data_IF_957910912664
#
_entry.id   IF_957910912664
#
_cell.length_a   1.000
_cell.length_b   1.000
_cell.length_c   1.000
_cell.angle_alpha   90.00
_cell.angle_beta   90.00
_cell.angle_gamma   90.00
#
_symmetry.space_group_name_H-M   'P 1'
#
loop_
_entity.id
_entity.type
_entity.pdbx_description
1 polymer ?
#
# COMPACT_ATOMS: atom_id res chain seq x y z
N UNK A 1 19.71 -10.48 31.60
CA UNK A 1 21.37 -10.48 30.59
C UNK A 1 20.89 -9.39 29.30
N UNK A 2 19.86 -9.60 28.40
CA UNK A 2 19.37 -9.05 27.18
C UNK A 2 19.19 -7.58 27.56
N UNK A 3 18.67 -7.11 28.60
CA UNK A 3 18.01 -5.88 29.36
C UNK A 3 19.14 -5.17 29.48
N UNK A 4 20.21 -5.41 30.37
CA UNK A 4 21.58 -4.59 30.88
C UNK A 4 22.46 -3.95 30.39
N UNK A 5 23.30 -4.83 28.83
CA UNK A 5 24.19 -4.58 28.00
C UNK A 5 23.77 -3.73 27.12
N UNK A 6 22.79 -3.01 26.46
CA UNK A 6 22.19 -2.22 25.40
C UNK A 6 22.51 -0.92 25.86
N UNK A 7 23.23 0.27 25.80
CA UNK A 7 23.26 1.12 25.36
C UNK A 7 22.70 2.41 26.82
N UNK A 8 23.41 3.10 27.61
CA UNK A 8 23.20 4.17 28.16
C UNK A 8 23.85 5.54 26.86
N UNK A 9 22.93 6.20 26.22
CA UNK A 9 22.69 7.06 25.23
C UNK A 9 21.68 6.95 24.22
N UNK A 10 21.17 8.08 23.47
CA UNK A 10 20.42 8.27 22.29
C UNK A 10 18.93 7.64 21.99
N UNK A 11 18.17 8.29 21.57
CA UNK A 11 16.68 7.82 21.54
C UNK A 11 16.50 6.67 20.91
N UNK A 12 17.69 6.09 19.75
CA UNK A 12 17.56 5.21 18.97
C UNK A 12 17.42 4.11 19.43
N UNK A 13 17.63 3.91 21.23
CA UNK A 13 18.18 2.44 22.01
C UNK A 13 16.80 2.59 22.23
N UNK A 14 15.92 3.39 22.66
CA UNK A 14 14.33 3.26 23.10
C UNK A 14 13.18 2.37 21.93
N UNK A 15 14.10 3.10 20.94
CA UNK A 15 12.86 2.49 19.45
C UNK A 15 13.23 1.14 18.85
N UNK A 16 14.64 0.63 19.82
CA UNK A 16 15.40 -0.46 19.48
C UNK A 16 14.55 -1.55 20.62
N UNK A 17 14.49 -0.88 21.64
CA UNK A 17 13.71 -1.80 22.74
C UNK A 17 12.14 -2.19 22.68
N UNK A 18 11.76 -1.00 21.88
CA UNK A 18 10.15 -1.16 21.67
C UNK A 18 10.07 -2.38 20.23
N UNK A 19 10.95 -2.40 20.09
CA UNK A 19 10.85 -3.38 18.46
C UNK A 19 11.51 -4.85 18.87
N UNK A 20 12.66 -4.81 19.49
CA UNK A 20 13.24 -6.57 20.69
C UNK A 20 12.12 -6.86 21.15
N UNK A 21 11.30 -6.27 22.01
CA UNK A 21 10.62 -6.46 23.23
C UNK A 21 9.26 -7.66 22.32
N UNK A 22 8.98 -7.79 21.52
CA UNK A 22 8.05 -8.23 20.45
C UNK A 22 8.75 -9.48 20.03
N UNK A 23 9.69 -9.11 18.93
CA UNK A 23 10.66 -10.16 18.23
C UNK A 23 11.44 -11.32 19.73
N UNK A 24 12.05 -10.61 20.23
CA UNK A 24 12.89 -11.82 21.38
C UNK A 24 11.68 -12.37 22.06
N UNK A 25 11.02 -11.67 22.28
CA UNK A 25 9.89 -12.45 23.71
C UNK A 25 9.02 -13.39 23.00
N UNK A 26 8.68 -14.40 22.47
CA UNK A 26 7.72 -14.90 21.87
C UNK A 26 6.61 -14.27 21.54
N UNK A 27 6.01 -13.59 20.88
CA UNK A 27 4.99 -12.75 20.99
C UNK A 27 3.80 -13.79 20.73
N UNK A 28 2.47 -14.01 21.37
CA UNK A 28 1.31 -14.75 20.96
C UNK A 28 0.91 -14.13 20.01
N UNK A 29 -0.12 -14.87 19.29
CA UNK A 29 -1.01 -14.66 17.87
C UNK A 29 -1.55 -13.45 17.56
N UNK A 30 -0.71 -12.22 18.26
CA UNK A 30 -1.46 -10.79 17.90
C UNK A 30 -0.49 -10.08 16.67
N UNK A 31 -0.81 -9.51 15.94
CA UNK A 31 0.39 -8.89 15.06
C UNK A 31 0.40 -7.19 15.83
N UNK A 32 2.29 -6.73 15.73
CA UNK A 32 2.40 -5.55 16.59
C UNK A 32 2.49 -4.67 15.30
N UNK A 33 2.14 -3.23 15.73
CA UNK A 33 1.56 -2.04 14.76
C UNK A 33 2.81 -1.11 15.66
N UNK A 34 3.69 -0.97 15.14
CA UNK A 34 4.92 0.18 15.30
C UNK A 34 4.83 1.45 14.60
N UNK A 35 3.84 2.60 14.82
CA UNK A 35 3.64 3.90 14.41
C UNK A 35 4.61 5.11 14.39
N UNK A 36 5.76 4.38 13.97
CA UNK A 36 7.26 5.75 13.99
C UNK A 36 6.74 6.61 12.95
N UNK A 37 6.53 7.74 13.26
CA UNK A 37 6.60 9.02 12.44
C UNK A 37 7.39 8.76 11.34
N UNK A 38 7.84 9.65 10.11
CA UNK A 38 8.44 9.11 8.88
C UNK A 38 9.93 9.84 9.76
N UNK A 39 11.08 9.20 9.50
CA UNK A 39 11.99 9.57 10.10
C UNK A 39 12.51 9.68 11.24
N UNK A 40 12.17 9.06 12.03
CA UNK A 40 12.57 8.36 13.55
C UNK A 40 13.24 7.42 13.82
N UNK A 41 13.15 6.64 12.17
CA UNK A 41 14.43 5.86 12.11
C UNK A 41 14.54 4.44 12.44
N UNK A 42 12.68 4.03 11.43
CA UNK A 42 12.69 2.64 11.71
C UNK A 42 13.51 1.45 10.59
N UNK A 43 13.87 2.20 9.45
CA UNK A 43 14.83 1.17 9.11
C UNK A 43 16.22 1.00 9.66
N UNK A 44 16.48 2.43 10.42
CA UNK A 44 17.55 1.83 11.11
C UNK A 44 17.93 1.00 12.40
N UNK A 45 16.38 1.17 13.06
CA UNK A 45 16.20 0.14 13.93
C UNK A 45 15.42 -1.61 13.68
N UNK A 46 15.29 -1.95 12.17
CA UNK A 46 15.23 -2.92 11.53
C UNK A 46 16.84 -3.33 11.10
N UNK A 47 18.23 -1.99 10.35
CA UNK A 47 18.91 -2.66 10.37
C UNK A 47 19.68 -3.32 11.61
N UNK A 48 19.66 -2.81 12.35
CA UNK A 48 19.98 -2.98 14.10
C UNK A 48 19.75 -4.50 14.74
N UNK A 49 18.86 -4.71 14.45
CA UNK A 49 17.79 -6.11 15.01
C UNK A 49 18.44 -6.75 13.79
N UNK A 50 18.29 -6.79 12.47
CA UNK A 50 18.80 -7.73 11.87
C UNK A 50 20.21 -8.38 12.00
N UNK A 51 21.29 -7.13 11.73
CA UNK A 51 22.80 -7.28 12.13
C UNK A 51 23.17 -8.14 13.83
N UNK A 52 22.52 -7.73 14.67
CA UNK A 52 22.47 -8.11 15.94
C UNK A 52 21.82 -9.80 15.83
N UNK A 53 20.90 -10.13 15.41
CA UNK A 53 20.28 -11.07 14.89
C UNK A 53 21.54 -12.22 14.63
N UNK A 54 21.97 -11.70 13.19
CA UNK A 54 22.95 -12.41 12.43
C UNK A 54 24.18 -12.91 13.46
N UNK A 55 24.85 -11.99 13.96
CA UNK A 55 26.23 -12.09 15.11
C UNK A 55 25.99 -13.26 15.93
N UNK A 56 24.55 -12.91 16.59
CA UNK A 56 23.90 -14.02 17.95
C UNK A 56 23.94 -15.46 17.71
N UNK A 57 25.14 -16.08 18.44
CA UNK A 57 25.27 -17.09 18.34
C UNK A 57 23.82 -17.73 18.83
N UNK A 58 23.00 -17.39 19.72
CA UNK A 58 21.91 -17.94 20.11
C UNK A 58 20.35 -18.10 19.38
N UNK A 59 20.84 -17.29 18.22
CA UNK A 59 19.70 -16.90 17.18
C UNK A 59 19.85 -17.70 15.73
N UNK A 60 20.84 -18.27 15.60
CA UNK A 60 21.20 -18.76 14.40
C UNK A 60 20.43 -19.97 13.36
N UNK A 61 19.30 -20.05 14.02
CA UNK A 61 18.04 -20.73 13.21
C UNK A 61 16.98 -19.72 13.02
N UNK A 62 17.02 -18.47 13.54
CA UNK A 62 15.90 -17.35 13.58
C UNK A 62 16.49 -16.95 11.88
N UNK A 63 15.76 -16.20 11.20
CA UNK A 63 14.93 -16.12 10.34
C UNK A 63 14.46 -15.09 9.58
N UNK A 64 14.15 -14.51 8.22
CA UNK A 64 13.81 -13.04 8.63
C UNK A 64 13.33 -12.99 7.45
N UNK A 65 11.67 -12.70 7.28
CA UNK A 65 10.91 -12.33 6.03
C UNK A 65 10.58 -10.63 6.25
N UNK A 66 11.23 -9.87 5.22
CA UNK A 66 11.16 -8.31 4.67
C UNK A 66 9.85 -8.04 4.07
N UNK A 67 8.89 -7.52 3.98
CA UNK A 67 7.87 -7.07 3.73
C UNK A 67 7.88 -5.86 2.91
N UNK A 68 8.21 -5.43 1.41
CA UNK A 68 8.64 -4.38 1.08
C UNK A 68 7.41 -4.23 0.49
N UNK A 69 7.06 -2.36 -0.07
CA UNK A 69 6.06 -2.05 -0.87
C UNK A 69 6.67 -1.93 -2.27
N UNK A 70 7.26 -1.82 -2.31
CA UNK A 70 8.60 -1.56 -3.86
C UNK A 70 9.83 -2.40 -3.82
N UNK A 71 10.04 -2.34 -5.02
CA UNK A 71 11.51 -2.79 -5.63
C UNK A 71 12.59 -2.09 -5.17
N UNK A 72 12.80 -0.78 -5.57
CA UNK A 72 13.62 0.52 -5.18
C UNK A 72 13.87 0.26 -3.56
N UNK A 73 13.15 0.30 -3.16
CA UNK A 73 13.16 -0.01 -1.22
C UNK A 73 13.79 -1.28 -0.91
N UNK A 74 13.67 -2.41 -1.37
CA UNK A 74 14.41 -3.54 -1.60
C UNK A 74 16.19 -3.47 -2.10
N UNK A 75 16.40 -2.45 -3.03
CA UNK A 75 17.50 -1.89 -3.48
C UNK A 75 18.49 -1.59 -2.78
N UNK A 76 17.51 -0.40 -1.90
CA UNK A 76 18.26 0.22 -0.99
C UNK A 76 18.10 -0.45 0.27
N UNK A 77 17.88 -1.17 0.77
CA UNK A 77 17.50 -1.63 1.83
C UNK A 77 18.56 -2.60 1.76
N UNK A 78 18.82 -3.61 0.99
CA UNK A 78 19.94 -4.33 0.52
C UNK A 78 21.38 -3.85 0.66
N UNK A 79 21.19 -2.39 0.06
CA UNK A 79 22.47 -1.58 0.40
C UNK A 79 23.23 -1.18 1.42
N UNK A 80 22.20 -1.13 2.16
CA UNK A 80 22.09 -0.39 3.80
C UNK A 80 21.98 -1.09 5.01
N UNK A 81 21.75 -2.60 4.45
CA UNK A 81 21.93 -3.53 5.58
C UNK A 81 23.62 -4.37 5.42
N UNK A 82 23.82 -3.85 4.68
CA UNK A 82 25.54 -4.23 4.49
C UNK A 82 25.77 -5.57 4.51
N UNK A 83 24.72 -6.51 4.12
CA UNK A 83 24.73 -8.11 4.80
C UNK A 83 26.35 -8.60 3.64
N UNK A 84 26.34 -9.94 4.09
CA UNK A 84 26.93 -10.40 3.59
C UNK A 84 26.25 -11.58 2.42
N UNK A 85 26.71 -11.77 1.49
CA UNK A 85 25.97 -12.44 0.41
C UNK A 85 25.36 -13.61 0.87
N UNK A 86 25.94 -14.49 1.68
CA UNK A 86 25.50 -15.60 1.90
C UNK A 86 24.10 -15.22 3.07
N UNK A 87 24.03 -13.95 3.50
CA UNK A 87 23.20 -14.14 4.77
C UNK A 87 21.95 -13.71 4.47
N UNK A 88 21.63 -12.98 2.61
CA UNK A 88 20.35 -12.62 2.07
C UNK A 88 19.92 -13.18 0.84
N UNK A 89 18.69 -13.06 0.64
CA UNK A 89 18.47 -13.69 -1.17
C UNK A 89 17.44 -12.24 -0.92
N UNK A 90 16.62 -12.25 -2.32
CA UNK A 90 15.75 -11.46 -2.84
C UNK A 90 14.68 -12.28 -3.62
N UNK A 91 13.47 -12.09 -3.39
CA UNK A 91 12.68 -12.36 -4.24
C UNK A 91 11.27 -11.63 -4.80
N UNK A 92 11.65 -11.08 -5.80
CA UNK A 92 10.62 -10.25 -6.44
C UNK A 92 10.33 -10.85 -7.96
N UNK A 93 9.02 -9.97 -8.39
CA UNK A 93 8.82 -10.42 -10.25
C UNK A 93 9.73 -9.98 -11.34
N UNK A 94 11.03 -9.28 -10.63
CA UNK A 94 12.48 -8.59 -11.65
C UNK A 94 13.54 -9.50 -11.27
N UNK A 95 14.10 -10.23 -12.04
CA UNK A 95 14.61 -11.37 -12.19
C UNK A 95 16.15 -10.13 -11.48
N UNK A 96 16.73 -9.18 -12.66
CA UNK A 96 17.90 -8.35 -12.26
C UNK A 96 17.85 -8.26 -10.61
N UNK A 97 16.98 -7.74 -10.01
CA UNK A 97 16.61 -7.60 -8.63
C UNK A 97 16.79 -8.82 -7.66
N UNK A 98 16.48 -9.74 -8.34
CA UNK A 98 16.60 -11.21 -7.94
C UNK A 98 17.87 -11.87 -7.22
N UNK A 99 19.11 -11.37 -9.06
CA UNK A 99 20.18 -11.10 -9.05
C UNK A 99 20.97 -10.24 -7.88
N UNK A 100 20.53 -9.59 -6.76
CA UNK A 100 21.40 -8.69 -6.04
C UNK A 100 22.43 -10.12 -5.16
N UNK A 101 21.36 -10.85 -4.95
CA UNK A 101 22.47 -12.12 -4.48
C UNK A 101 22.39 -13.10 -5.05
N UNK A 102 23.50 -13.68 -4.69
CA UNK A 102 23.41 -15.46 -5.35
C UNK A 102 22.85 -16.68 -4.75
N UNK A 103 22.71 -16.20 -3.50
CA UNK A 103 22.03 -16.91 -2.42
C UNK A 103 20.71 -17.61 -2.71
N UNK A 104 20.46 -19.10 -2.63
CA UNK A 104 18.96 -19.34 -2.80
C UNK A 104 18.04 -18.72 -1.84
N UNK A 105 16.50 -18.38 -1.97
CA UNK A 105 15.79 -17.63 -0.88
C UNK A 105 16.07 -19.27 0.35
N UNK A 106 16.37 -20.35 -0.20
CA UNK A 106 16.07 -21.68 1.14
C UNK A 106 16.79 -21.40 2.29
N UNK A 107 17.96 -20.74 1.55
CA UNK A 107 19.41 -20.83 1.98
C UNK A 107 19.61 -19.45 3.28
N UNK A 108 19.11 -18.45 2.52
CA UNK A 108 19.93 -17.39 3.29
C UNK A 108 18.70 -17.23 4.64
N UNK A 109 19.19 -16.57 5.50
CA UNK A 109 18.80 -15.89 6.46
C UNK A 109 17.46 -15.06 6.72
N UNK A 110 18.00 -14.07 5.86
CA UNK A 110 17.08 -12.90 5.29
C UNK A 110 16.54 -12.97 3.86
N UNK A 111 15.00 -12.76 3.68
CA UNK A 111 14.67 -12.79 2.56
C UNK A 111 13.54 -11.17 2.35
N UNK A 112 14.31 -10.71 1.42
CA UNK A 112 13.97 -9.50 0.99
C UNK A 112 12.46 -9.79 -0.30
N UNK A 113 11.67 -9.21 0.10
CA UNK A 113 10.28 -9.30 -0.69
C UNK A 113 9.47 -8.50 -0.84
N UNK A 114 8.49 -8.42 -2.41
CA UNK A 114 7.70 -7.16 -2.42
C UNK A 114 6.43 -7.71 -1.27
N UNK A 115 5.28 -6.99 -1.22
CA UNK A 115 3.75 -7.32 -0.81
C UNK A 115 3.12 -7.91 -2.18
N UNK A 116 3.71 -7.64 -2.95
CA UNK A 116 2.53 -8.31 -4.12
C UNK A 116 3.09 -9.79 -4.46
N UNK A 117 4.06 -10.50 -3.64
CA UNK A 117 4.93 -11.47 -3.71
C UNK A 117 4.38 -12.33 -3.51
N UNK A 118 4.21 -11.69 -1.60
CA UNK A 118 3.76 -12.74 -0.31
C UNK A 118 1.95 -12.73 -1.21
N UNK A 119 1.39 -11.49 -1.39
CA UNK A 119 0.09 -11.77 -1.55
C UNK A 119 0.32 -12.60 -2.73
N UNK A 120 0.35 -12.92 -4.00
CA UNK A 120 0.36 -13.95 -4.55
C UNK A 120 0.47 -15.59 -4.40
N UNK A 121 1.70 -15.10 -3.88
CA UNK A 121 1.64 -16.45 -2.88
C UNK A 121 1.07 -17.51 -2.17
N UNK A 122 0.36 -16.82 -1.32
CA UNK A 122 -0.93 -17.18 -0.26
C UNK A 122 -2.21 -17.25 -0.84
N UNK A 123 -1.91 -16.57 -2.02
CA UNK A 123 -3.82 -16.35 -2.64
C UNK A 123 -4.49 -17.50 -2.33
N UNK A 124 -5.45 -17.65 -1.64
CA UNK A 124 -6.23 -19.18 -1.45
C UNK A 124 -5.21 -20.45 -0.97
N UNK A 125 -4.18 -19.94 -0.29
CA UNK A 125 -3.23 -20.82 0.19
C UNK A 125 -2.94 -20.54 1.34
N UNK A 126 -2.38 -22.00 2.42
CA UNK A 126 -1.63 -21.25 3.76
C UNK A 126 -0.53 -20.75 3.54
N UNK A 127 0.23 -19.67 4.29
CA UNK A 127 0.79 -19.53 4.46
C UNK A 127 2.87 -20.40 4.55
N UNK A 128 2.36 -21.61 5.09
CA UNK A 128 3.55 -22.87 5.17
C UNK A 128 3.38 -23.65 4.03
N UNK A 129 2.29 -23.60 3.25
CA UNK A 129 2.15 -24.34 1.62
C UNK A 129 3.57 -23.61 0.40
N UNK A 130 3.56 -22.20 1.25
CA UNK A 130 4.78 -21.04 0.16
C UNK A 130 5.85 -21.23 0.58
N UNK A 131 6.21 -22.36 -0.20
CA UNK A 131 8.31 -22.91 0.47
C UNK A 131 9.18 -21.59 -0.55
N UNK A 132 9.05 -20.76 -1.25
CA UNK A 132 9.38 -19.90 -1.81
C UNK A 132 9.94 -19.15 -0.31
N UNK A 133 9.17 -18.62 0.90
CA UNK A 133 9.04 -18.13 1.67
C UNK A 133 10.06 -18.59 2.88
N UNK A 134 10.48 -19.94 2.62
CA UNK A 134 11.25 -21.32 4.29
C UNK A 134 12.99 -20.25 3.98
N UNK A 135 13.29 -20.70 5.04
CA UNK A 135 14.72 -21.07 5.33
C UNK A 135 15.03 -22.37 6.13
N UNK A 136 15.80 -23.14 5.62
CA UNK A 136 16.08 -24.12 5.77
C UNK A 136 15.33 -24.99 5.86
N UNK A 137 14.08 -25.46 5.00
CA UNK A 137 13.03 -26.55 5.31
C UNK A 137 11.85 -25.85 5.87
N UNK A 138 11.81 -24.92 6.68
CA UNK A 138 10.47 -24.36 7.60
C UNK A 138 10.55 -22.98 7.19
N UNK A 139 9.49 -22.40 8.24
CA UNK A 139 8.74 -20.89 7.47
C UNK A 139 9.57 -19.71 8.64
N UNK A 140 9.80 -18.82 7.87
CA UNK A 140 10.84 -17.62 8.95
C UNK A 140 10.06 -17.35 10.10
N UNK A 141 10.84 -17.35 10.71
CA UNK A 141 10.42 -17.06 12.19
C UNK A 141 10.41 -15.67 11.86
N UNK A 142 10.29 -14.48 11.43
CA UNK A 142 10.41 -13.41 12.01
C UNK A 142 9.80 -12.73 10.85
N UNK A 143 8.84 -11.96 10.70
CA UNK A 143 7.96 -11.34 9.64
C UNK A 143 7.98 -9.96 9.84
N UNK A 144 7.98 -8.67 9.01
CA UNK A 144 8.46 -7.43 8.83
C UNK A 144 7.35 -7.08 7.68
N UNK A 145 6.62 -6.33 8.05
CA UNK A 145 5.22 -5.48 6.76
C UNK A 145 5.97 -4.50 7.33
N UNK A 146 6.71 -3.50 6.42
CA UNK A 146 6.45 -1.84 5.65
C UNK A 146 5.72 -1.17 5.23
N UNK A 147 5.18 -0.47 5.85
CA UNK A 147 3.82 0.46 5.24
C UNK A 147 2.45 -0.36 4.86
N UNK A 148 1.30 -0.24 4.89
CA UNK A 148 -0.01 -0.21 4.27
C UNK A 148 -0.43 -1.53 4.05
N UNK A 149 -0.60 -2.19 5.57
CA UNK A 149 -1.18 -3.48 5.94
C UNK A 149 -2.32 -3.48 5.60
N UNK A 150 -2.99 -4.22 5.17
CA UNK A 150 -4.06 -4.43 4.53
C UNK A 150 -3.97 -6.08 5.14
N UNK A 151 -5.36 -7.18 5.62
CA UNK A 151 -5.44 -8.62 5.47
C UNK A 151 -5.90 -9.24 4.59
N UNK A 152 -6.30 -8.38 3.67
CA UNK A 152 -6.73 -8.55 2.34
C UNK A 152 -6.67 -7.28 0.95
N UNK A 153 -7.98 -7.96 0.16
CA UNK A 153 -7.99 -6.68 -0.93
C UNK A 153 -9.48 -6.21 -0.72
N UNK A 154 -9.44 -4.83 -1.34
CA UNK A 154 -10.90 -4.37 -2.07
C UNK A 154 -11.28 -4.72 -3.15
N UNK A 155 -11.76 -5.24 -4.30
CA UNK A 155 -12.37 -6.38 -5.11
C UNK A 155 -13.30 -5.17 -5.91
N UNK A 156 -12.87 -4.13 -7.00
CA UNK A 156 -13.95 -3.65 -7.85
C UNK A 156 -13.75 -4.13 -9.42
N UNK A 157 -15.04 -4.34 -10.26
CA UNK A 157 -15.42 -4.02 -11.50
C UNK A 157 -16.29 -3.56 -11.67
N UNK A 158 -16.13 -2.55 -12.80
CA UNK A 158 -17.15 -1.42 -13.34
C UNK A 158 -17.53 -2.65 -14.32
N UNK A 159 -18.99 -1.77 -14.93
CA UNK A 159 -19.94 -2.21 -15.80
C UNK A 159 -19.32 -2.11 -17.47
N UNK A 160 -18.49 -1.34 -17.56
CA UNK A 160 -17.77 -0.99 -18.18
C UNK A 160 -16.66 -2.23 -19.00
N UNK A 161 -15.59 -2.51 -18.05
CA UNK A 161 -14.44 -3.07 -17.87
C UNK A 161 -15.32 -4.97 -18.30
N UNK A 162 -16.78 -5.02 -17.81
CA UNK A 162 -17.38 -6.15 -17.63
C UNK A 162 -17.62 -6.69 -18.80
N UNK A 163 -18.71 -5.70 -19.76
CA UNK A 163 -18.76 -5.55 -21.19
C UNK A 163 -17.61 -5.57 -22.27
N UNK A 164 -16.61 -5.93 -22.09
CA UNK A 164 -15.62 -6.03 -22.77
C UNK A 164 -15.18 -7.18 -23.12
N UNK A 165 -15.91 -8.37 -21.81
CA UNK A 165 -15.38 -9.57 -21.56
C UNK A 165 -15.75 -10.96 -22.58
N UNK A 166 -16.86 -10.24 -23.23
CA UNK A 166 -18.11 -10.99 -23.96
C UNK A 166 -17.50 -11.36 -25.36
N UNK A 167 -16.64 -10.12 -25.51
CA UNK A 167 -15.87 -10.46 -27.15
C UNK A 167 -15.04 -11.08 -27.27
N UNK A 168 -14.23 -11.40 -26.07
CA UNK A 168 -12.65 -12.20 -25.80
C UNK A 168 -13.39 -13.65 -25.41
N UNK A 169 -14.31 -13.71 -24.39
CA UNK A 169 -14.62 -14.86 -24.22
C UNK A 169 -15.79 -15.75 -25.19
N UNK A 170 -15.99 -15.59 -26.55
CA UNK A 170 -16.70 -15.90 -27.60
C UNK A 170 -17.46 -17.14 -27.65
N UNK A 171 -16.67 -18.05 -28.36
CA UNK A 171 -16.81 -19.67 -28.45
C UNK A 171 -16.41 -20.58 -27.35
N UNK A 172 -15.09 -19.91 -27.51
CA UNK A 172 -14.54 -21.11 -26.21
C UNK A 172 -15.04 -21.14 -24.67
N UNK A 173 -15.70 -20.03 -24.24
CA UNK A 173 -16.46 -20.03 -22.94
C UNK A 173 -17.68 -19.44 -23.07
N UNK A 174 -18.72 -20.41 -24.13
CA UNK A 174 -20.50 -19.83 -23.95
C UNK A 174 -21.00 -19.53 -22.43
N UNK A 175 -20.64 -20.41 -21.80
CA UNK A 175 -21.26 -20.06 -20.45
C UNK A 175 -21.36 -19.28 -19.61
N UNK A 176 -19.78 -18.75 -19.58
CA UNK A 176 -19.33 -17.80 -18.80
C UNK A 176 -19.46 -16.48 -19.40
N UNK A 177 -19.08 -16.34 -20.78
CA UNK A 177 -19.76 -15.52 -21.31
C UNK A 177 -21.14 -14.51 -21.12
N UNK A 178 -22.40 -15.76 -21.00
CA UNK A 178 -23.76 -16.03 -20.71
C UNK A 178 -24.08 -14.85 -19.07
N UNK A 179 -22.64 -15.78 -18.23
CA UNK A 179 -23.14 -15.45 -16.75
C UNK A 179 -22.75 -13.88 -16.91
N UNK A 180 -21.40 -13.76 -17.42
CA UNK A 180 -20.90 -12.23 -17.20
C UNK A 180 -22.07 -11.26 -17.86
N UNK A 181 -22.50 -11.78 -19.34
CA UNK A 181 -23.57 -10.90 -19.84
C UNK A 181 -24.90 -10.71 -18.68
N UNK A 182 -25.56 -11.54 -18.54
CA UNK A 182 -26.66 -11.70 -17.31
C UNK A 182 -26.07 -10.64 -16.22
N UNK A 183 -24.83 -10.55 -15.64
CA UNK A 183 -24.45 -9.87 -14.50
C UNK A 183 -24.45 -8.64 -14.81
N UNK A 184 -24.16 -8.38 -16.10
CA UNK A 184 -24.18 -6.64 -16.51
C UNK A 184 -25.06 -5.96 -16.42
N UNK A 185 -26.22 -7.29 -17.18
CA UNK A 185 -28.04 -6.84 -17.16
C UNK A 185 -28.21 -6.32 -15.47
N UNK A 186 -28.01 -7.72 -14.63
CA UNK A 186 -28.16 -7.26 -12.67
C UNK A 186 -27.71 -5.86 -12.91
N UNK A 187 -26.59 -5.52 -13.12
CA UNK A 187 -25.77 -4.39 -12.40
C UNK A 187 -26.69 -3.63 -13.04
N UNK A 188 -27.09 -3.17 -13.77
CA UNK A 188 -27.60 -2.00 -14.32
C UNK A 188 -29.27 -1.87 -14.05
N UNK A 189 -29.86 -3.07 -13.15
CA UNK A 189 -31.43 -2.95 -12.96
C UNK A 189 -30.85 -2.75 -11.51
N UNK A 190 -30.30 -3.10 -10.43
CA UNK A 190 -29.37 -2.68 -9.51
C UNK A 190 -29.16 -1.10 -8.92
N UNK A 191 -30.24 -0.79 -8.09
CA UNK A 191 -29.81 0.36 -7.10
C UNK A 191 -28.51 0.55 -6.72
N UNK A 192 -28.16 1.79 -6.28
CA UNK A 192 -27.36 1.90 -5.74
C UNK A 192 -27.22 1.69 -4.19
N UNK A 193 -26.51 0.60 -3.36
CA UNK A 193 -26.08 0.34 -2.12
C UNK A 193 -26.90 -1.26 -2.32
N UNK A 194 -27.79 -2.13 -3.60
CA UNK A 194 -27.98 -3.26 -4.05
C UNK A 194 -26.89 -4.14 -3.58
N UNK A 195 -27.01 -5.49 -3.35
CA UNK A 195 -26.21 -6.62 -3.08
C UNK A 195 -26.73 -7.68 -4.07
N UNK A 196 -25.71 -8.03 -5.02
CA UNK A 196 -25.91 -8.93 -5.91
C UNK A 196 -25.06 -10.05 -5.80
N UNK A 197 -25.43 -11.35 -5.95
CA UNK A 197 -24.74 -12.81 -5.69
C UNK A 197 -23.62 -12.66 -7.31
N UNK A 198 -22.42 -12.81 -6.81
CA UNK A 198 -21.42 -12.48 -8.23
C UNK A 198 -21.59 -13.84 -8.45
N UNK A 199 -21.69 -14.95 -10.19
CA UNK A 199 -21.36 -15.61 -10.41
C UNK A 199 -20.52 -16.53 -10.04
N UNK A 200 -20.63 -17.90 -9.39
CA UNK A 200 -19.32 -18.53 -8.98
C UNK A 200 -18.76 -19.18 -10.55
N UNK A 201 -17.86 -18.87 -10.87
CA UNK A 201 -17.25 -18.61 -12.59
C UNK A 201 -16.63 -19.93 -12.52
N UNK A 202 -15.89 -20.48 -12.06
CA UNK A 202 -15.34 -22.12 -11.47
C UNK A 202 -16.01 -23.16 -11.56
N UNK A 203 -17.57 -22.87 -12.02
CA UNK A 203 -18.92 -23.76 -12.04
C UNK A 203 -18.96 -23.76 -13.85
N UNK A 204 -18.13 -22.86 -13.90
CA UNK A 204 -18.88 -22.40 -15.77
C UNK A 204 -18.03 -22.55 -16.62
N UNK A 205 -16.33 -22.93 -16.08
CA UNK A 205 -15.50 -23.33 -17.07
C UNK A 205 -14.87 -24.46 -16.94
N UNK A 206 -14.49 -25.28 -17.49
CA UNK A 206 -13.40 -26.89 -17.68
C UNK A 206 -12.16 -26.15 -17.67
N UNK A 207 -11.46 -26.22 -16.71
CA UNK A 207 -9.84 -25.98 -16.49
C UNK A 207 -9.21 -25.45 -15.42
N UNK A 208 -8.13 -25.19 -15.61
CA UNK A 208 -7.31 -24.32 -14.68
C UNK A 208 -7.57 -22.42 -14.82
N UNK A 209 -7.33 -21.67 -13.66
CA UNK A 209 -7.40 -20.63 -14.40
C UNK A 209 -6.49 -19.80 -15.32
N UNK A 210 -5.38 -20.57 -15.60
CA UNK A 210 -4.38 -20.26 -16.99
C UNK A 210 -5.25 -20.58 -18.34
N UNK A 211 -6.34 -21.39 -18.28
CA UNK A 211 -6.76 -22.00 -19.54
C UNK A 211 -8.21 -21.10 -19.92
N UNK A 212 -8.74 -20.24 -18.43
CA UNK A 212 -9.54 -19.27 -19.20
C UNK A 212 -8.55 -17.81 -19.37
N UNK A 213 -7.55 -17.37 -18.85
CA UNK A 213 -6.99 -16.37 -19.52
C UNK A 213 -6.62 -16.49 -21.03
N UNK A 214 -5.97 -17.64 -20.99
CA UNK A 214 -6.05 -18.14 -22.80
C UNK A 214 -7.23 -18.02 -23.70
N UNK A 215 -8.22 -18.31 -22.75
CA UNK A 215 -9.12 -18.45 -23.49
C UNK A 215 -9.49 -16.47 -24.34
N UNK A 216 -8.92 -15.43 -23.42
CA UNK A 216 -9.54 -14.43 -23.93
C UNK A 216 -8.49 -13.71 -25.55
N UNK A 217 -7.69 -14.91 -26.16
CA UNK A 217 -7.11 -14.83 -27.17
C UNK A 217 -5.94 -14.06 -27.19
N UNK A 218 -5.19 -13.85 -28.64
CA UNK A 218 -4.28 -13.24 -28.53
C UNK A 218 -3.72 -11.66 -28.90
N UNK A 219 -3.96 -11.51 -27.64
CA UNK A 219 -3.52 -9.23 -27.35
C UNK A 219 -4.93 -9.36 -26.58
N UNK A 220 -5.69 -9.91 -25.48
CA UNK A 220 -7.05 -9.27 -25.00
C UNK A 220 -6.46 -7.77 -24.22
N UNK A 221 -6.93 -6.85 -24.96
CA UNK A 221 -6.57 -5.28 -24.09
C UNK A 221 -6.22 -5.20 -22.41
N UNK A 222 -5.41 -4.81 -21.77
CA UNK A 222 -5.22 -4.58 -20.35
C UNK A 222 -6.52 -4.84 -19.64
N UNK A 223 -7.40 -4.26 -20.56
CA UNK A 223 -8.98 -4.10 -19.17
C UNK A 223 -9.36 -5.18 -19.35
N UNK A 224 -9.43 -6.17 -19.84
CA UNK A 224 -10.29 -7.20 -20.31
C UNK A 224 -9.46 -8.40 -19.40
N UNK A 225 -8.29 -8.33 -19.58
CA UNK A 225 -7.13 -9.25 -18.69
C UNK A 225 -7.70 -8.78 -17.02
N UNK A 226 -7.67 -7.42 -16.81
CA UNK A 226 -7.93 -6.78 -15.31
C UNK A 226 -9.41 -7.50 -14.66
N UNK A 227 -10.10 -7.16 -15.90
CA UNK A 227 -11.82 -7.15 -15.65
C UNK A 227 -11.90 -8.82 -15.41
N UNK A 228 -11.32 -9.57 -15.78
CA UNK A 228 -11.55 -11.35 -15.88
C UNK A 228 -10.62 -11.62 -14.21
N UNK A 229 -9.37 -10.76 -14.19
CA UNK A 229 -8.96 -11.09 -13.07
C UNK A 229 -9.61 -10.82 -11.41
N UNK A 230 -10.49 -9.54 -11.65
CA UNK A 230 -11.35 -9.16 -10.77
C UNK A 230 -12.46 -10.23 -10.62
N UNK A 231 -13.54 -10.60 -11.70
CA UNK A 231 -14.23 -11.81 -12.25
C UNK A 231 -14.16 -12.86 -11.00
N UNK A 232 -13.02 -13.33 -11.22
CA UNK A 232 -12.44 -14.78 -10.65
C UNK A 232 -11.77 -14.53 -9.17
N UNK A 233 -11.47 -13.53 -8.68
CA UNK A 233 -11.36 -13.05 -7.52
C UNK A 233 -13.04 -12.87 -6.85
N UNK A 234 -14.12 -12.23 -7.63
CA UNK A 234 -15.56 -11.69 -6.88
C UNK A 234 -16.03 -13.54 -7.02
N UNK A 235 -15.51 -14.17 -7.84
CA UNK A 235 -15.97 -15.11 -8.06
C UNK A 235 -17.17 -16.23 -6.96
N UNK A 236 -18.57 -16.33 -6.76
CA UNK A 236 -19.19 -16.61 -5.92
C UNK A 236 -19.20 -15.92 -4.11
N UNK A 237 -18.85 -15.05 -4.47
CA UNK A 237 -19.24 -13.95 -3.52
C UNK A 237 -20.46 -12.93 -3.46
N UNK A 238 -20.87 -12.30 -2.75
CA UNK A 238 -21.59 -10.99 -2.91
C UNK A 238 -21.34 -9.78 -3.11
N UNK A 239 -21.15 -9.20 -3.89
CA UNK A 239 -21.09 -7.38 -3.88
C UNK A 239 -21.91 -6.76 -4.23
N UNK A 240 -21.66 -6.08 -3.57
CA UNK A 240 -22.72 -4.48 -3.22
C UNK A 240 -22.11 -3.27 -4.70
N UNK A 241 -23.55 -3.06 -5.59
CA UNK A 241 -23.63 -1.72 -6.38
C UNK A 241 -23.50 -0.67 -5.78
N UNK A 242 -21.93 -0.09 -6.62
CA UNK A 242 -21.93 1.20 -6.13
C UNK A 242 -22.14 1.80 -7.35
N UNK A 243 -22.63 3.29 -7.33
CA UNK A 243 -23.01 4.07 -8.83
C UNK A 243 -22.12 5.18 -8.30
N UNK A 244 -20.99 5.78 -8.84
CA UNK A 244 -20.53 7.15 -8.95
C UNK A 244 -21.43 8.40 -10.26
N UNK A 245 -20.57 9.06 -9.75
CA UNK A 245 -21.03 10.71 -10.37
C UNK A 245 -20.55 10.29 -11.80
N UNK A 246 -21.47 10.14 -12.65
CA UNK A 246 -20.99 10.00 -14.36
C UNK A 246 -21.66 8.39 -14.61
N UNK A 247 -22.58 7.89 -13.92
CA UNK A 247 -23.59 7.06 -14.58
C UNK A 247 -22.60 5.63 -14.38
N UNK A 248 -21.27 5.21 -14.29
CA UNK A 248 -20.22 4.36 -13.66
C UNK A 248 -21.30 3.57 -12.69
N UNK A 249 -21.00 2.18 -13.15
CA UNK A 249 -22.30 0.90 -12.11
C UNK A 249 -20.48 0.46 -11.29
N UNK A 250 -20.30 -0.15 -10.67
CA UNK A 250 -19.09 -0.96 -10.16
C UNK A 250 -19.89 -2.05 -9.23
N UNK A 251 -19.27 -3.04 -9.21
CA UNK A 251 -19.50 -4.21 -8.39
C UNK A 251 -18.16 -4.49 -7.51
N UNK A 252 -18.67 -3.95 -6.02
CA UNK A 252 -17.31 -3.67 -4.82
C UNK A 252 -17.96 -5.41 -4.13
N UNK A 253 -16.38 -5.92 -3.84
CA UNK A 253 -16.19 -6.91 -2.88
C UNK A 253 -15.09 -7.01 -2.10
N UNK A 254 -14.95 -7.71 -1.02
CA UNK A 254 -13.36 -7.56 -0.81
C UNK A 254 -13.29 -9.15 0.27
N UNK A 255 -12.25 -9.24 0.05
CA UNK A 255 -11.89 -10.92 0.07
C UNK A 255 -10.51 -10.77 1.14
N UNK A 256 -10.53 -11.61 2.11
CA UNK A 256 -9.42 -11.61 3.19
C UNK A 256 -8.48 -12.64 2.49
N UNK A 257 -7.16 -12.10 2.31
CA UNK A 257 -5.83 -12.65 1.15
C UNK A 257 -5.16 -13.32 2.18
N UNK A 258 -4.41 -13.08 3.75
CA UNK A 258 -3.90 -13.19 4.35
C UNK A 258 -4.38 -14.32 4.99
N UNK A 259 -3.53 -15.49 5.00
CA UNK A 259 -3.74 -16.80 5.41
C UNK A 259 -3.57 -16.23 7.30
N UNK A 260 -4.24 -17.56 8.16
CA UNK A 260 -4.27 -17.34 9.78
C UNK A 260 -3.04 -17.62 10.07
N UNK A 261 -2.56 -18.85 9.12
CA UNK A 261 -0.65 -19.00 9.73
C UNK A 261 0.32 -18.46 9.46
N UNK A 262 0.41 -17.04 8.20
CA UNK A 262 0.98 -15.98 8.05
C UNK A 262 1.39 -14.63 9.53
N UNK A 263 0.57 -15.02 10.68
CA UNK A 263 1.07 -14.37 11.82
C UNK A 263 1.84 -15.24 12.73
N UNK A 264 2.55 -14.75 13.46
CA UNK A 264 2.57 -13.23 14.16
C UNK A 264 3.08 -12.30 13.04
N UNK A 265 3.02 -11.27 12.93
CA UNK A 265 3.27 -10.36 11.86
C UNK A 265 3.61 -8.79 12.77
N UNK A 266 5.13 -8.36 12.24
CA UNK A 266 5.60 -6.53 13.06
C UNK A 266 5.03 -5.85 11.76
N UNK A 267 4.36 -4.76 11.88
CA UNK A 267 3.71 -4.04 10.83
C UNK A 267 4.51 -2.87 11.32
N UNK A 268 5.58 -2.31 10.28
CA UNK A 268 5.72 -0.87 10.53
C UNK A 268 5.07 0.15 9.91
N UNK A 269 4.25 1.18 10.24
CA UNK A 269 3.92 2.11 9.49
C UNK A 269 3.54 3.54 9.67
N UNK A 270 4.51 4.14 9.09
CA UNK A 270 4.76 5.84 9.90
C UNK A 270 3.41 6.44 10.21
N UNK A 271 2.16 5.97 9.40
CA UNK A 271 0.91 6.77 9.47
C UNK A 271 -0.24 6.15 10.49
N UNK A 272 0.53 4.67 10.86
CA UNK A 272 -0.51 4.13 11.56
C UNK A 272 -1.57 4.58 12.42
N UNK A 273 -0.70 5.62 13.33
CA UNK A 273 -1.66 6.58 14.21
C UNK A 273 -2.80 7.67 13.61
N UNK A 274 -2.57 7.70 12.07
CA UNK A 274 -3.59 8.65 11.49
C UNK A 274 -4.56 7.59 10.56
N UNK A 275 -4.49 6.84 10.33
CA UNK A 275 -5.26 5.67 9.86
C UNK A 275 -6.13 5.23 10.89
N UNK A 276 -7.50 5.66 10.13
CA UNK A 276 -8.89 4.39 10.81
C UNK A 276 -8.62 3.28 10.56
N UNK A 277 -8.14 2.37 9.48
CA UNK A 277 -8.03 1.34 9.30
C UNK A 277 -7.21 0.26 10.28
N UNK A 278 -6.29 0.82 10.58
CA UNK A 278 -5.75 0.17 11.70
C UNK A 278 -6.70 0.20 13.42
N UNK A 279 -7.36 1.37 13.33
CA UNK A 279 -7.89 1.13 14.93
C UNK A 279 -9.48 0.36 14.00
N UNK A 280 -9.90 0.34 13.15
CA UNK A 280 -11.17 -0.96 12.90
C UNK A 280 -10.05 -2.58 12.88
N UNK A 281 -8.97 -2.84 11.96
CA UNK A 281 -8.29 -3.59 12.53
C UNK A 281 -7.85 -4.48 13.99
N UNK A 282 -7.86 -2.97 14.91
CA UNK A 282 -7.42 -3.18 16.80
C UNK A 282 -8.42 -3.93 17.15
N UNK A 283 -9.85 -2.98 17.21
CA UNK A 283 -11.29 -3.53 17.65
C UNK A 283 -12.21 -4.20 17.25
N UNK A 284 -12.35 -4.78 15.64
CA UNK A 284 -12.62 -5.82 14.81
C UNK A 284 -12.06 -7.01 15.38
N UNK A 285 -11.61 -7.83 14.42
CA UNK A 285 -10.49 -9.24 14.18
C UNK A 285 -9.49 -9.27 15.29
N UNK A 286 -8.90 -8.11 15.72
CA UNK A 286 -8.04 -7.67 16.77
C UNK A 286 -6.69 -8.81 16.34
N UNK A 287 -6.46 -8.47 15.13
CA UNK A 287 -5.24 -8.62 13.98
C UNK A 287 -4.12 -8.04 14.34
N UNK A 288 -4.27 -6.60 14.97
CA UNK A 288 -3.28 -5.97 15.11
C UNK A 288 -3.48 -5.41 16.41
N UNK A 289 -2.22 -4.67 17.03
CA UNK A 289 -1.76 -4.26 18.68
C UNK A 289 -1.03 -3.13 18.45
N UNK A 290 -1.56 -1.29 18.89
CA UNK A 290 -0.65 -0.70 18.26
C UNK A 290 0.60 -0.53 19.85
N UNK A 291 1.62 -0.98 19.13
CA UNK A 291 2.52 -0.76 20.59
C UNK A 291 3.25 1.15 20.50
N UNK A 292 3.55 0.87 21.42
CA UNK A 292 3.96 2.60 21.81
C UNK A 292 4.40 3.33 21.27
N UNK A 293 3.81 4.13 20.78
CA UNK A 293 4.11 5.63 19.35
C UNK A 293 5.48 6.42 20.38
N UNK A 294 5.96 6.71 19.50
CA UNK A 294 6.60 7.97 19.68
C UNK A 294 6.56 9.16 18.48
N UNK A 295 5.83 10.47 19.11
CA UNK A 295 4.78 11.04 17.89
C UNK A 295 6.09 12.38 18.10
N UNK A 296 6.13 12.60 16.75
CA UNK A 296 6.69 14.46 16.46
C UNK A 296 5.42 14.96 16.89
N UNK A 297 6.35 16.29 17.54
CA UNK A 297 5.78 17.68 17.25
C UNK A 297 5.91 18.87 16.45
N UNK A 298 4.30 18.81 15.44
CA UNK A 298 4.25 19.77 14.47
C UNK A 298 3.60 21.01 14.97
N UNK A 299 3.73 21.12 15.66
CA UNK A 299 3.40 22.54 16.37
C UNK A 299 3.98 24.11 16.14
N UNK A 300 5.07 23.72 15.63
CA UNK A 300 6.18 24.81 14.62
C UNK A 300 5.73 25.09 12.90
N UNK A 301 4.73 24.24 12.85
CA UNK A 301 4.52 24.19 11.20
C UNK A 301 3.49 25.05 10.56
N UNK A 302 3.16 25.90 9.97
CA UNK A 302 1.92 26.70 9.73
C UNK A 302 1.92 26.16 8.20
N UNK A 303 0.47 25.55 8.52
CA UNK A 303 -0.48 24.95 7.10
C UNK A 303 -1.48 26.15 6.81
N UNK A 304 -1.38 26.01 5.43
CA UNK A 304 -1.93 26.79 4.59
C UNK A 304 -2.92 25.64 3.91
N UNK A 305 -4.48 26.44 3.36
CA UNK A 305 -5.27 25.40 3.04
C UNK A 305 -6.33 26.01 1.68
N UNK A 306 -5.72 26.04 0.34
CA UNK A 306 -6.86 26.45 -0.54
C UNK A 306 -7.80 25.83 -0.13
N UNK A 307 -9.20 26.51 -0.37
CA UNK A 307 -10.28 26.51 -0.40
C UNK A 307 -11.12 26.00 -1.88
N UNK A 308 -10.51 25.05 -2.61
CA UNK A 308 -10.53 24.60 -3.93
C UNK A 308 -10.76 22.89 -3.79
N UNK A 309 -11.36 22.10 -4.66
CA UNK A 309 -10.93 20.81 -5.17
C UNK A 309 -9.52 20.47 -5.40
N UNK A 310 -8.82 19.77 -4.75
CA UNK A 310 -7.39 19.34 -4.98
C UNK A 310 -7.67 17.43 -5.95
N UNK A 311 -8.65 17.51 -6.30
CA UNK A 311 -8.97 15.84 -7.30
C UNK A 311 -8.76 16.20 -8.83
N UNK A 312 -8.64 14.95 -9.12
CA UNK A 312 -7.92 15.12 -10.96
C UNK A 312 -9.04 16.09 -11.79
N UNK A 313 -10.28 15.74 -11.38
CA UNK A 313 -11.44 16.54 -12.20
C UNK A 313 -11.02 17.87 -11.74
N UNK A 314 -10.85 18.47 -10.70
CA UNK A 314 -10.83 19.89 -11.04
C UNK A 314 -9.24 20.36 -10.84
N UNK A 315 -8.37 19.45 -11.22
CA UNK A 315 -7.01 19.74 -12.08
C UNK A 315 -7.56 19.87 -13.61
N UNK A 316 -8.28 18.99 -14.25
CA UNK A 316 -8.63 18.77 -15.28
C UNK A 316 -9.19 20.30 -15.73
N UNK A 317 -10.38 20.76 -14.81
CA UNK A 317 -11.64 22.04 -15.20
C UNK A 317 -10.47 23.17 -14.93
N UNK A 318 -9.57 23.30 -13.94
CA UNK A 318 -9.24 25.17 -13.28
C UNK A 318 -7.37 24.66 -13.36
N UNK A 319 -6.81 23.72 -14.10
CA UNK A 319 -5.92 23.18 -13.66
C UNK A 319 -4.58 24.91 -14.00
N UNK A 320 -4.96 25.58 -14.98
CA UNK A 320 -4.36 26.56 -15.26
C UNK A 320 -4.10 27.91 -13.42
N UNK A 321 -5.40 28.09 -13.45
CA UNK A 321 -6.06 28.94 -12.10
C UNK A 321 -5.27 28.54 -10.37
N UNK A 322 -5.35 26.60 -10.52
CA UNK A 322 -4.64 26.12 -10.14
C UNK A 322 -3.02 26.36 -9.87
N UNK A 323 -2.64 26.29 -10.85
CA UNK A 323 -0.79 26.36 -11.17
C UNK A 323 -0.70 27.71 -10.80
N UNK A 324 -1.60 28.96 -11.20
CA UNK A 324 -1.33 30.03 -11.00
C UNK A 324 -0.91 30.44 -9.33
N UNK A 325 -2.44 29.72 -9.00
CA UNK A 325 -2.34 30.25 -7.43
C UNK A 325 -0.81 29.48 -6.89
N UNK A 326 -0.35 28.56 -7.12
CA UNK A 326 0.80 27.97 -6.54
C UNK A 326 2.24 28.73 -7.13
N UNK A 327 2.48 29.07 -7.93
CA UNK A 327 3.20 29.95 -8.48
C UNK A 327 3.15 31.24 -7.97
N UNK A 328 2.00 31.68 -7.59
CA UNK A 328 1.99 33.26 -6.58
C UNK A 328 2.35 32.80 -5.09
N UNK A 329 2.35 31.57 -4.47
CA UNK A 329 2.84 31.65 -3.20
C UNK A 329 4.27 31.41 -3.35
N UNK A 330 4.75 30.45 -4.52
CA UNK A 330 6.52 30.28 -4.66
C UNK A 330 6.89 31.25 -4.87
N UNK A 331 6.20 32.58 -5.50
CA UNK A 331 6.71 34.07 -5.70
C UNK A 331 6.84 34.66 -4.57
N UNK A 332 5.60 34.50 -3.55
CA UNK A 332 5.89 35.88 -2.39
C UNK A 332 7.54 35.53 -1.66
N UNK A 333 8.11 34.09 -1.75
CA UNK A 333 9.35 33.73 -1.01
C UNK A 333 10.73 33.25 -2.11
N UNK A 334 11.05 34.63 -2.79
CA UNK A 334 11.74 34.07 -3.93
C UNK A 334 13.22 33.54 -3.75
N UNK A 335 13.57 33.46 -2.72
CA UNK A 335 14.89 32.90 -2.19
C UNK A 335 14.70 31.66 -1.55
N UNK A 336 13.18 30.74 -1.10
CA UNK A 336 13.28 29.83 -0.37
C UNK A 336 13.51 28.40 -1.05
N UNK A 337 13.69 27.32 -1.42
CA UNK A 337 13.36 26.20 -1.40
C UNK A 337 12.12 25.89 -1.39
N UNK A 338 10.97 25.05 -2.74
CA UNK A 338 10.19 24.42 -2.61
C UNK A 338 10.23 23.07 -3.24
N UNK A 339 9.38 21.97 -2.44
CA UNK A 339 9.23 20.85 -3.23
C UNK A 339 7.28 20.76 -3.13
N UNK A 340 6.97 20.76 -4.57
CA UNK A 340 5.42 20.59 -4.92
C UNK A 340 5.67 19.21 -5.33
N UNK A 341 4.47 18.88 -4.56
CA UNK A 341 3.95 17.18 -5.03
C UNK A 341 2.66 17.40 -5.66
N UNK A 342 3.03 16.82 -6.93
CA UNK A 342 1.67 16.98 -7.96
C UNK A 342 1.45 15.43 -8.45
N UNK A 343 0.14 15.44 -9.39
CA UNK A 343 -0.34 14.49 -9.93
C UNK A 343 0.15 14.69 -11.46
N UNK A 344 0.74 13.31 -11.49
CA UNK A 344 1.52 13.53 -12.86
C UNK A 344 0.62 13.46 -14.44
N UNK A 345 -0.48 13.74 -14.53
CA UNK A 345 -1.20 13.72 -15.97
C UNK A 345 -1.88 15.30 -15.93
N UNK A 346 -1.35 15.82 -15.16
CA UNK A 346 -2.23 17.34 -14.64
C UNK A 346 -1.40 18.23 -15.97
N UNK A 347 -1.88 19.06 -16.74
CA UNK A 347 -2.08 19.46 -17.44
C UNK A 347 -0.99 18.98 -18.63
N UNK A 348 -1.55 17.85 -19.04
CA UNK A 348 -1.36 17.38 -19.95
C UNK A 348 0.51 16.93 -19.91
N UNK A 349 0.69 16.72 -18.49
CA UNK A 349 1.93 16.73 -18.06
C UNK A 349 3.21 17.32 -17.67
N UNK A 350 2.81 18.08 -18.40
CA UNK A 350 3.89 20.18 -18.10
C UNK A 350 3.51 20.79 -16.90
N UNK A 351 2.77 20.12 -15.75
CA UNK A 351 2.86 21.06 -14.45
C UNK A 351 4.12 21.57 -14.24
N UNK A 352 5.06 20.99 -13.98
CA UNK A 352 6.53 21.39 -13.50
C UNK A 352 6.64 22.60 -14.23
N UNK A 353 6.65 22.40 -15.78
CA UNK A 353 7.41 23.56 -16.63
C UNK A 353 6.31 24.72 -16.57
N UNK A 354 4.83 24.80 -16.15
CA UNK A 354 3.91 25.51 -16.60
C UNK A 354 4.20 26.21 -14.78
N UNK A 355 4.50 26.05 -13.71
CA UNK A 355 4.52 26.22 -12.48
C UNK A 355 6.15 27.44 -12.49
N UNK A 356 7.19 26.51 -13.31
CA UNK A 356 8.35 27.42 -13.18
C UNK A 356 8.22 28.65 -13.82
N UNK A 357 7.35 28.67 -15.19
CA UNK A 357 7.27 29.62 -16.28
C UNK A 357 6.80 31.02 -15.32
N UNK A 358 5.65 30.46 -14.44
CA UNK A 358 4.66 31.77 -13.95
C UNK A 358 5.39 31.95 -12.57
N UNK A 359 6.54 31.00 -12.01
CA UNK A 359 6.92 31.78 -10.59
C UNK A 359 8.20 32.85 -10.59
N UNK A 360 8.38 33.33 -10.19
CA UNK A 360 9.55 34.42 -9.99
C UNK A 360 10.83 34.05 -8.92
N UNK A 361 11.84 34.21 -10.01
CA UNK A 361 12.69 33.84 -8.84
C UNK A 361 13.49 32.44 -10.16
N UNK A 362 14.59 32.21 -9.15
CA UNK A 362 15.47 31.05 -9.83
C UNK A 362 14.57 29.60 -9.70
N UNK A 363 14.19 29.12 -11.02
CA UNK A 363 13.20 28.17 -11.11
C UNK A 363 13.83 26.74 -10.24
N UNK A 364 15.58 26.97 -10.26
CA UNK A 364 16.24 25.82 -9.75
C UNK A 364 15.90 25.30 -8.19
N UNK A 365 15.12 26.47 -7.88
CA UNK A 365 14.81 26.19 -6.12
C UNK A 365 13.95 25.64 -5.58
N UNK A 366 12.87 24.87 -6.83
CA UNK A 366 11.70 24.51 -7.13
C UNK A 366 11.92 23.17 -7.27
N UNK A 367 11.72 21.71 -6.32
CA UNK A 367 11.87 20.40 -6.73
C UNK A 367 10.21 20.09 -6.99
N UNK A 368 9.93 19.06 -7.95
CA UNK A 368 8.83 18.39 -8.48
C UNK A 368 8.84 17.19 -8.19
N UNK A 369 7.83 16.37 -7.70
CA UNK A 369 8.23 15.13 -7.42
C UNK A 369 6.26 14.44 -7.49
N UNK A 370 6.01 13.64 -8.00
CA UNK A 370 4.91 13.05 -8.52
C UNK A 370 4.19 12.20 -6.97
N UNK A 371 2.73 12.25 -6.77
CA UNK A 371 2.50 10.98 -6.39
C UNK A 371 2.54 9.84 -6.86
N UNK A 372 2.62 9.10 -5.63
CA UNK A 372 3.72 7.92 -6.16
C UNK A 372 4.88 7.61 -5.94
N UNK A 373 5.83 8.39 -6.85
CA UNK A 373 7.29 8.81 -6.77
C UNK A 373 7.81 9.46 -5.50
N UNK A 374 7.06 9.90 -4.54
CA UNK A 374 7.52 11.10 -3.61
C UNK A 374 7.77 9.70 -2.23
N UNK A 375 7.21 8.68 -2.59
CA UNK A 375 7.06 7.62 -1.76
C UNK A 375 8.47 7.10 -1.92
N UNK A 376 9.49 7.06 -0.34
CA UNK A 376 10.94 5.87 -0.81
C UNK A 376 11.48 7.13 -1.30
N UNK A 377 11.45 8.54 -1.75
CA UNK A 377 13.13 9.18 -1.23
C UNK A 377 13.16 10.33 -0.46
N UNK A 378 13.99 10.82 -0.13
CA UNK A 378 14.56 11.48 1.33
C UNK A 378 15.46 12.63 0.72
N UNK A 379 15.41 13.26 -0.51
CA UNK A 379 16.14 14.01 -1.45
C UNK A 379 15.91 15.59 -0.39
N UNK A 380 14.85 15.16 -0.76
CA UNK A 380 13.95 16.66 -0.43
C UNK A 380 14.07 17.03 1.39
N UNK A 381 14.41 15.57 2.07
CA UNK A 381 14.10 16.35 3.54
C UNK A 381 14.59 17.45 4.10
N UNK A 382 15.29 18.32 3.38
CA UNK A 382 16.42 19.37 3.33
C UNK A 382 15.12 20.80 3.34
N UNK A 383 14.26 20.51 2.28
CA UNK A 383 13.36 21.64 2.11
C UNK A 383 12.84 22.16 2.85
N UNK A 384 12.01 23.43 3.48
CA UNK A 384 11.09 24.03 4.01
C UNK A 384 9.50 24.29 3.87
N UNK A 385 9.83 24.56 2.43
CA UNK A 385 8.28 25.03 1.97
C UNK A 385 7.77 23.63 1.26
N UNK A 386 6.47 22.86 1.44
CA UNK A 386 5.77 21.62 0.73
C UNK A 386 4.80 22.08 0.40
N UNK A 387 4.51 22.09 -1.15
CA UNK A 387 2.97 22.48 -1.78
C UNK A 387 2.46 20.95 -2.62
N UNK A 388 1.17 20.92 -1.74
CA UNK A 388 0.59 19.32 -2.05
C UNK A 388 -0.15 19.90 -3.08
N UNK A 389 -0.09 19.66 -4.54
CA UNK A 389 -0.95 20.14 -5.56
C UNK A 389 -1.97 19.32 -5.77
N UNK A 390 -2.96 19.29 -4.68
CA UNK A 390 -4.03 18.57 -4.75
C UNK A 390 -3.20 16.76 -3.61
N UNK A 391 -4.33 16.21 -3.14
CA UNK A 391 -4.02 15.12 -2.15
C UNK A 391 -4.63 13.74 -3.37
N UNK A 392 -4.01 12.60 -2.85
CA UNK A 392 -4.51 11.43 -3.64
C UNK A 392 -5.83 11.07 -3.15
N UNK A 393 -6.81 11.08 -4.10
CA UNK A 393 -8.19 10.66 -3.45
C UNK A 393 -8.54 9.24 -4.42
N UNK A 394 -9.22 8.42 -3.20
CA UNK A 394 -9.71 6.89 -3.56
C UNK A 394 -11.02 7.56 -3.81
N UNK A 395 -11.94 6.78 -4.64
CA UNK A 395 -13.42 6.25 -4.98
C UNK A 395 -13.77 6.11 -3.93
N UNK A 396 -15.50 7.25 -3.95
CA UNK A 396 -16.23 6.68 -2.34
C UNK A 396 -16.52 5.07 -2.32
N UNK A 397 -16.73 4.01 -3.39
CA UNK A 397 -16.59 2.92 -3.18
C UNK A 397 -15.11 1.97 -2.50
N UNK A 398 -14.49 2.81 -2.68
CA UNK A 398 -12.78 2.20 -2.42
C UNK A 398 -12.48 2.44 -0.40
N UNK A 399 -13.26 3.36 -0.23
CA UNK A 399 -13.15 3.72 1.23
C UNK A 399 -14.29 2.75 1.41
N UNK A 400 -15.74 2.40 1.34
CA UNK A 400 -16.41 1.22 1.51
C UNK A 400 -15.87 0.28 1.65
N UNK A 401 -15.41 -0.65 0.69
CA UNK A 401 -14.77 -1.61 0.73
C UNK A 401 -13.58 -1.79 1.85
N UNK A 402 -12.60 -0.67 1.60
CA UNK A 402 -11.94 -0.46 3.30
C UNK A 402 -12.16 -0.53 4.84
N UNK A 403 -13.40 -0.04 4.55
CA UNK A 403 -14.37 -0.12 5.78
C UNK A 403 -15.05 -1.78 6.46
N UNK A 404 -15.37 -1.90 4.95
CA UNK A 404 -16.11 -3.63 5.08
C UNK A 404 -14.95 -4.53 5.43
N UNK A 405 -13.26 -4.06 4.93
CA UNK A 405 -12.53 -5.42 4.69
C UNK A 405 -11.72 -5.16 6.32
N UNK A 406 -11.45 -3.80 6.75
CA UNK A 406 -10.43 -3.47 8.04
C UNK A 406 -11.64 -4.00 9.41
N UNK A 407 -13.02 -3.76 9.07
CA UNK A 407 -13.95 -3.80 10.43
C UNK A 407 -14.90 -5.07 10.53
N UNK A 408 -14.13 -6.12 9.29
CA UNK A 408 -14.96 -7.56 8.95
C UNK A 408 -16.29 -7.49 8.95
N UNK A 409 -16.99 -6.43 8.23
CA UNK A 409 -17.83 -6.12 8.14
C UNK A 409 -18.80 -6.84 6.95
N UNK A 410 -19.18 -8.17 6.47
CA UNK A 410 -19.73 -8.85 5.40
C UNK A 410 -20.01 -7.62 4.40
N UNK A 411 -19.82 -8.09 2.98
CA UNK A 411 -20.41 -7.05 1.74
C UNK A 411 -21.77 -6.61 1.98
N UNK A 412 -22.52 -7.53 2.13
CA UNK A 412 -24.09 -7.55 2.18
C UNK A 412 -25.01 -6.72 3.27
N UNK A 413 -23.77 -6.39 4.73
CA UNK A 413 -24.90 -5.27 5.35
C UNK A 413 -23.58 -4.04 5.46
N UNK A 414 -24.83 -2.65 5.29
CA UNK A 414 -24.00 -1.92 5.54
C UNK A 414 -23.04 -0.97 6.94
N UNK A 415 -22.30 -0.79 6.29
CA UNK A 415 -21.65 -0.21 7.42
C UNK A 415 -21.76 1.29 7.78
N UNK A 416 -21.79 1.67 8.94
CA UNK A 416 -22.00 2.53 9.05
C UNK A 416 -21.42 3.74 8.76
N UNK A 417 -22.30 5.11 8.48
CA UNK A 417 -21.59 5.74 7.62
C UNK A 417 -20.35 6.59 8.65
N UNK A 418 -20.23 7.14 9.83
CA UNK A 418 -18.90 7.21 10.29
C UNK A 418 -18.01 6.51 10.27
N UNK A 419 -17.72 5.19 9.90
CA UNK A 419 -16.71 4.44 10.02
C UNK A 419 -16.15 4.79 8.49
N UNK A 420 -16.97 4.88 7.35
CA UNK A 420 -16.58 5.01 6.05
C UNK A 420 -15.91 6.23 5.76
N UNK A 421 -16.51 7.23 7.10
CA UNK A 421 -15.81 9.33 6.51
C UNK A 421 -15.02 9.09 7.54
N UNK A 422 -14.63 8.53 8.55
CA UNK A 422 -13.30 8.04 9.06
C UNK A 422 -12.08 7.22 8.22
N UNK A 423 -12.49 6.44 7.83
CA UNK A 423 -11.94 5.43 6.88
C UNK A 423 -10.79 6.04 5.84
N UNK A 424 -11.87 7.52 5.05
CA UNK A 424 -11.79 8.48 3.91
C UNK A 424 -10.58 9.41 4.55
N UNK A 425 -10.80 10.01 5.96
CA UNK A 425 -10.02 11.44 6.63
C UNK A 425 -9.03 10.55 7.27
N UNK A 426 -8.93 9.06 7.03
CA UNK A 426 -7.66 8.79 7.33
C UNK A 426 -6.50 8.72 6.78
N UNK A 427 -7.15 7.94 5.41
CA UNK A 427 -6.63 7.80 4.17
C UNK A 427 -6.04 9.18 3.90
N UNK A 428 -6.96 10.31 3.80
CA UNK A 428 -6.40 11.43 3.56
C UNK A 428 -5.51 12.10 4.61
N UNK A 429 -5.15 11.89 5.70
CA UNK A 429 -4.41 12.03 6.67
C UNK A 429 -3.26 11.66 6.61
N UNK A 430 -2.99 9.96 5.69
CA UNK A 430 -1.71 9.30 5.39
C UNK A 430 -1.09 9.65 4.91
N UNK A 431 -1.85 10.32 3.24
CA UNK A 431 -0.90 11.00 2.43
C UNK A 431 -0.64 12.27 2.60
N UNK A 432 -1.53 13.28 3.32
CA UNK A 432 -1.03 14.23 3.55
C UNK A 432 0.18 14.28 4.30
N UNK A 433 0.31 13.35 5.55
CA UNK A 433 1.32 13.16 6.40
C UNK A 433 2.37 12.62 5.53
N UNK A 434 2.15 11.94 4.96
CA UNK A 434 3.00 11.36 3.77
C UNK A 434 3.98 12.11 2.83
N UNK A 435 3.56 12.91 2.10
CA UNK A 435 3.59 13.92 1.54
C UNK A 435 4.29 14.94 2.68
N UNK A 436 3.71 15.67 3.54
CA UNK A 436 4.49 16.93 4.22
C UNK A 436 5.76 16.28 4.56
N UNK A 437 5.79 14.77 5.07
CA UNK A 437 6.94 14.44 5.62
C UNK A 437 8.60 14.27 4.83
N UNK A 438 8.01 14.63 3.23
CA UNK A 438 8.70 14.41 2.41
C UNK A 438 10.06 16.01 2.25
N UNK A 439 9.54 16.79 2.80
CA UNK A 439 9.99 17.93 3.35
C UNK A 439 10.94 18.31 4.53
N UNK A 440 11.06 19.34 4.84
CA UNK A 440 11.77 19.14 6.52
C UNK A 440 10.92 18.78 7.56
N UNK A 441 10.09 18.88 7.87
CA UNK A 441 9.01 18.57 8.64
C UNK A 441 9.16 17.06 9.14
N UNK A 442 9.91 16.31 8.36
CA UNK A 442 10.51 15.15 8.47
C UNK A 442 11.89 15.38 9.63
N UNK A 443 11.67 16.12 10.49
CA UNK A 443 13.22 16.55 10.53
C UNK A 443 12.85 17.08 12.32
N UNK A 444 11.77 17.37 12.34
CA UNK A 444 10.94 17.65 13.65
C UNK A 444 11.60 16.88 14.63
N UNK A 445 11.45 17.35 15.79
CA UNK A 445 12.06 16.52 16.69
C UNK A 445 10.82 16.65 17.42
N UNK A 446 10.43 15.46 18.97
CA UNK A 446 9.67 15.81 19.97
C UNK A 446 9.76 17.20 21.13
#
# INVERSE_FOLDING_TARGET
LYEEHVCQGDGHAQTGRLLLRPVVGFCAAVDNLSSLDPGVGKTSAIKHLVRQTLVSPHHHDVSFLLCLPRIAEIIRLAKELGLEEADYAVLTSDEKVNGLSSTAPSDARILLTTHEMVRRHVDGRSFNEASAFHFAGGVRTVRIWDEEFLPGEVVTVTQEELATLPAHLGRSQPRLRDAVDKFVEDMKAAANGDVLDFPALSSLYTGDSVDVQNSLGPNPGQIAIDALKSCMRLSGGKVRIARSSGRQITALGVRTTMPSDFYPLLVLDASGRVRQTYELLEKGPQIVRRLRTATKDYGNLTIRVMQRGGGKYSWQKHGQELAQEIASIISSKPEEPWLVIYHKSVLGGRFPEVVSEMASGDPARISFVNWGAHQGTNDYAHIPNVILAGTTFYEEHHYLGLAHLCAAIPTDIDPMPVLVDGVKAGEHSHHILQGLCRGSARRSID
#
